data_IF_154772743036
#
_entry.id   IF_154772743036
#
_cell.length_a   1.000
_cell.length_b   1.000
_cell.length_c   1.000
_cell.angle_alpha   90.00
_cell.angle_beta   90.00
_cell.angle_gamma   90.00
#
_symmetry.space_group_name_H-M   'P 1'
#
loop_
_entity.id
_entity.type
_entity.pdbx_description
1 polymer ?
#
# COMPACT_ATOMS: atom_id res chain seq x y z
N UNK A 1 -21.06 22.99 -66.74
CA UNK A 1 -20.51 24.62 -67.00
C UNK A 1 -19.59 24.94 -65.51
N UNK A 2 -19.04 24.52 -65.07
CA UNK A 2 -18.85 25.15 -63.39
C UNK A 2 -18.11 26.82 -64.00
N UNK A 3 -18.18 27.79 -63.37
CA UNK A 3 -18.17 28.92 -63.90
C UNK A 3 -16.20 29.26 -63.19
N UNK A 4 -15.60 29.74 -64.57
CA UNK A 4 -13.91 29.43 -64.06
C UNK A 4 -13.40 30.63 -63.34
N UNK A 5 -14.15 31.30 -62.73
CA UNK A 5 -13.72 32.35 -61.70
C UNK A 5 -13.50 31.87 -60.63
N UNK A 6 -13.10 30.65 -59.70
CA UNK A 6 -13.02 30.51 -58.49
C UNK A 6 -11.68 29.56 -58.03
N UNK A 7 -10.54 29.69 -59.33
CA UNK A 7 -9.19 29.14 -59.55
C UNK A 7 -8.59 30.19 -59.89
N UNK A 8 -7.50 30.92 -59.10
CA UNK A 8 -6.55 31.70 -59.61
C UNK A 8 -5.33 30.37 -59.48
N UNK A 9 -4.75 29.74 -60.78
CA UNK A 9 -3.63 29.71 -61.19
C UNK A 9 -2.45 30.29 -60.86
N UNK A 10 -1.18 30.20 -59.65
CA UNK A 10 -0.12 30.83 -59.56
C UNK A 10 1.16 30.14 -60.02
N UNK A 11 2.01 30.81 -61.09
CA UNK A 11 2.68 30.06 -62.17
C UNK A 11 3.96 29.29 -61.84
N UNK A 12 3.92 28.87 -60.28
CA UNK A 12 5.05 28.29 -59.73
C UNK A 12 4.87 27.23 -58.48
N UNK A 13 4.25 26.65 -59.04
CA UNK A 13 3.72 25.29 -57.63
C UNK A 13 3.27 24.89 -56.82
N UNK A 14 3.32 26.12 -56.04
CA UNK A 14 2.41 26.39 -54.89
C UNK A 14 1.02 27.01 -54.29
N UNK A 15 0.53 26.58 -53.19
CA UNK A 15 -1.25 27.23 -53.27
C UNK A 15 -1.10 27.87 -52.04
N UNK A 16 -1.31 29.13 -52.24
CA UNK A 16 -1.76 30.23 -51.17
C UNK A 16 -3.15 30.27 -50.77
N UNK A 17 -3.37 30.56 -49.07
CA UNK A 17 -4.70 30.55 -48.67
C UNK A 17 -5.54 31.95 -49.18
N UNK A 18 -6.97 31.75 -49.83
CA UNK A 18 -7.88 31.97 -50.29
C UNK A 18 -8.27 33.80 -49.41
N UNK A 19 -8.47 35.08 -49.78
CA UNK A 19 -9.20 35.78 -49.40
C UNK A 19 -10.07 36.35 -50.18
N UNK A 20 -11.59 36.31 -49.42
CA UNK A 20 -12.86 36.79 -49.88
C UNK A 20 -12.98 37.86 -49.35
N UNK A 21 -13.05 39.54 -49.71
CA UNK A 21 -13.62 40.31 -49.23
C UNK A 21 -13.22 40.71 -47.61
N UNK A 22 -11.89 40.36 -47.07
CA UNK A 22 -10.90 40.45 -45.98
C UNK A 22 -11.46 39.81 -44.92
N UNK A 23 -12.28 38.77 -44.72
CA UNK A 23 -12.61 37.66 -44.37
C UNK A 23 -12.37 36.00 -44.53
N UNK A 24 -12.01 35.57 -43.20
CA UNK A 24 -12.20 34.36 -43.59
C UNK A 24 -12.97 33.60 -43.45
N UNK A 25 -13.51 32.15 -44.42
CA UNK A 25 -14.99 31.40 -44.37
C UNK A 25 -15.00 30.76 -42.92
N UNK A 26 -16.30 31.64 -42.13
CA UNK A 26 -16.58 31.53 -40.88
C UNK A 26 -16.44 30.43 -40.56
N UNK A 27 -16.69 28.68 -41.39
CA UNK A 27 -16.48 28.31 -40.91
C UNK A 27 -15.38 27.15 -40.42
N UNK A 28 -13.98 27.82 -41.08
CA UNK A 28 -12.53 26.92 -41.04
C UNK A 28 -11.95 28.16 -39.65
N UNK A 29 -12.79 29.37 -39.87
CA UNK A 29 -12.30 29.90 -38.35
C UNK A 29 -13.02 29.68 -36.96
N UNK A 30 -14.43 29.18 -36.92
CA UNK A 30 -14.76 28.60 -35.48
C UNK A 30 -14.00 26.72 -35.28
N UNK A 31 -13.39 26.13 -36.36
CA UNK A 31 -13.15 24.58 -36.21
C UNK A 31 -11.18 25.42 -35.63
N UNK A 32 -10.63 26.29 -36.40
CA UNK A 32 -9.40 26.33 -36.09
C UNK A 32 -9.56 27.08 -34.48
N UNK A 33 -10.44 28.14 -34.01
CA UNK A 33 -10.46 28.34 -32.61
C UNK A 33 -11.26 26.90 -31.76
N UNK A 34 -11.99 25.91 -32.21
CA UNK A 34 -12.10 24.82 -31.24
C UNK A 34 -10.66 24.19 -30.80
N UNK A 35 -10.39 23.65 -32.30
CA UNK A 35 -8.79 23.11 -31.62
C UNK A 35 -7.97 23.83 -30.77
N UNK A 36 -7.47 24.78 -30.78
CA UNK A 36 -6.91 26.29 -30.08
C UNK A 36 -7.41 25.82 -28.49
N UNK A 37 -8.74 25.84 -28.32
CA UNK A 37 -9.67 25.94 -27.22
C UNK A 37 -8.95 24.75 -26.67
N UNK A 38 -9.34 23.42 -27.14
CA UNK A 38 -9.16 22.21 -26.41
C UNK A 38 -7.54 21.52 -26.50
N UNK A 39 -6.86 22.21 -27.44
CA UNK A 39 -5.18 22.08 -27.15
C UNK A 39 -4.58 22.54 -25.91
N UNK A 40 -5.16 23.60 -25.41
CA UNK A 40 -4.86 25.05 -24.52
C UNK A 40 -5.36 24.77 -23.27
N UNK A 41 -7.11 24.30 -23.05
CA UNK A 41 -7.40 22.89 -21.56
C UNK A 41 -6.55 22.03 -21.31
N UNK A 42 -5.87 21.37 -22.65
CA UNK A 42 -5.00 20.19 -21.71
C UNK A 42 -3.71 20.50 -21.26
N UNK A 43 -2.86 21.53 -21.59
CA UNK A 43 -1.69 21.95 -21.31
C UNK A 43 -1.70 23.29 -20.69
N UNK A 44 -0.47 23.36 -19.57
CA UNK A 44 -0.53 24.33 -18.90
C UNK A 44 -0.01 25.71 -20.03
N UNK A 45 0.06 26.72 -19.79
CA UNK A 45 0.13 28.06 -20.46
C UNK A 45 1.83 27.94 -20.55
N UNK A 46 2.34 27.77 -19.37
CA UNK A 46 4.45 27.67 -19.76
C UNK A 46 4.49 26.22 -20.52
N UNK A 47 3.86 25.20 -20.99
CA UNK A 47 4.72 24.02 -21.55
C UNK A 47 4.02 24.57 -23.00
N UNK A 48 2.78 25.32 -23.19
CA UNK A 48 2.40 25.76 -24.49
C UNK A 48 3.54 26.55 -24.98
N UNK A 49 3.87 27.43 -24.56
CA UNK A 49 4.59 28.72 -24.33
C UNK A 49 6.11 27.97 -25.02
N UNK A 50 6.81 27.74 -24.41
CA UNK A 50 8.24 26.92 -24.58
C UNK A 50 7.99 25.51 -25.77
N UNK A 51 7.17 24.23 -25.53
CA UNK A 51 7.22 23.05 -26.10
C UNK A 51 7.12 22.39 -26.82
N UNK A 52 5.19 23.35 -26.49
CA UNK A 52 4.57 22.76 -27.44
C UNK A 52 3.48 23.12 -28.37
N UNK A 53 4.09 24.40 -28.83
CA UNK A 53 3.65 25.17 -29.56
C UNK A 53 3.62 24.76 -31.02
N UNK A 54 4.90 24.54 -31.41
CA UNK A 54 5.10 23.61 -32.87
C UNK A 54 3.62 22.26 -32.99
N UNK A 55 3.93 21.85 -32.15
CA UNK A 55 2.83 20.67 -31.87
C UNK A 55 1.01 21.16 -32.49
N UNK A 56 1.04 22.67 -31.88
CA UNK A 56 -0.14 23.34 -32.80
C UNK A 56 -0.07 22.86 -34.38
N UNK A 57 0.70 24.02 -34.61
CA UNK A 57 0.79 23.75 -36.23
C UNK A 57 0.75 22.09 -36.95
N UNK A 58 0.98 21.94 -36.55
CA UNK A 58 0.98 20.02 -36.82
C UNK A 58 -0.52 19.63 -36.80
N UNK A 59 -0.95 19.70 -35.46
CA UNK A 59 -2.75 19.38 -35.70
C UNK A 59 -3.16 20.18 -36.15
N UNK A 60 -3.30 21.21 -36.71
CA UNK A 60 -4.31 22.46 -37.22
C UNK A 60 -3.91 21.83 -38.83
N UNK A 61 -2.78 21.72 -39.23
CA UNK A 61 -2.68 20.94 -40.28
C UNK A 61 -3.41 19.81 -40.59
N UNK A 62 -3.37 18.54 -39.80
CA UNK A 62 -4.06 17.42 -39.49
C UNK A 62 -5.94 18.09 -40.17
N UNK A 63 -6.19 18.73 -38.94
CA UNK A 63 -7.72 19.01 -38.49
C UNK A 63 -8.45 19.42 -40.02
N UNK A 64 -7.37 20.34 -40.39
CA UNK A 64 -7.78 20.92 -41.48
C UNK A 64 -8.22 20.13 -42.86
N UNK A 65 -6.60 19.69 -42.71
CA UNK A 65 -6.57 18.54 -43.63
C UNK A 65 -7.53 17.36 -44.36
N UNK A 66 -8.26 16.97 -43.13
CA UNK A 66 -9.28 15.96 -43.17
C UNK A 66 -10.85 16.16 -43.41
N UNK A 67 -10.78 17.73 -43.13
CA UNK A 67 -12.17 18.87 -43.47
C UNK A 67 -11.63 19.04 -44.52
N UNK A 68 -10.64 19.38 -45.72
CA UNK A 68 -10.38 19.83 -47.02
C UNK A 68 -10.57 18.12 -47.40
N UNK A 69 -10.10 17.48 -47.40
CA UNK A 69 -10.33 16.12 -48.29
C UNK A 69 -12.02 15.81 -48.11
N UNK A 70 -12.73 16.26 -47.27
CA UNK A 70 -14.11 15.63 -47.12
C UNK A 70 -14.72 16.45 -48.20
N UNK A 71 -14.89 17.79 -48.59
CA UNK A 71 -15.83 18.81 -48.70
C UNK A 71 -14.68 19.05 -50.82
N UNK A 72 -13.39 19.51 -50.53
CA UNK A 72 -12.63 19.39 -51.90
C UNK A 72 -11.48 18.57 -52.16
N UNK A 73 -11.71 17.16 -52.49
CA UNK A 73 -10.83 16.24 -53.17
C UNK A 73 -9.88 17.10 -54.18
N UNK A 74 -8.58 17.27 -53.49
CA UNK A 74 -7.73 17.98 -54.29
C UNK A 74 -7.21 18.51 -53.98
N UNK A 75 -7.10 19.38 -52.82
CA UNK A 75 -6.48 20.47 -52.36
C UNK A 75 -5.23 19.86 -50.88
N UNK A 76 -4.63 19.89 -51.48
CA UNK A 76 -3.32 19.76 -50.09
C UNK A 76 -3.02 21.23 -49.49
N UNK A 77 -3.03 20.77 -47.93
CA UNK A 77 -2.23 22.21 -47.44
C UNK A 77 -0.99 21.63 -46.73
N UNK A 78 -0.18 22.43 -47.28
CA UNK A 78 1.61 22.49 -47.44
C UNK A 78 1.86 22.67 -46.12
N UNK A 79 1.29 24.33 -45.53
CA UNK A 79 1.68 24.33 -43.82
C UNK A 79 0.57 25.11 -43.37
N UNK A 80 0.75 25.23 -42.26
CA UNK A 80 -0.59 26.16 -41.34
C UNK A 80 1.10 26.42 -40.32
N UNK A 81 0.97 27.54 -40.17
CA UNK A 81 1.59 28.67 -38.86
C UNK A 81 -0.03 29.73 -37.89
N UNK A 82 0.36 29.08 -36.88
CA UNK A 82 -0.24 29.86 -36.01
C UNK A 82 1.37 30.72 -35.27
N UNK A 83 0.31 32.19 -34.64
CA UNK A 83 1.35 33.15 -34.26
C UNK A 83 1.12 33.13 -33.05
N UNK A 84 2.55 33.42 -32.61
CA UNK A 84 2.75 33.16 -30.59
C UNK A 84 1.93 33.73 -30.25
N UNK A 85 1.21 33.67 -29.34
CA UNK A 85 0.45 34.80 -28.71
C UNK A 85 1.37 35.76 -27.55
N UNK A 86 1.37 36.71 -27.82
CA UNK A 86 2.15 37.88 -26.48
C UNK A 86 0.92 37.42 -24.91
N UNK A 87 1.74 36.95 -24.18
CA UNK A 87 0.97 36.59 -23.10
C UNK A 87 1.33 37.48 -21.88
N UNK A 88 -0.14 38.59 -21.26
CA UNK A 88 0.55 39.52 -20.46
C UNK A 88 0.93 38.85 -19.09
N UNK A 89 1.61 40.10 -18.73
CA UNK A 89 2.65 39.41 -17.30
C UNK A 89 2.02 39.11 -16.06
N UNK A 90 1.16 39.79 -16.07
CA UNK A 90 -0.13 39.57 -14.85
C UNK A 90 -0.61 37.97 -15.15
N UNK A 91 -0.95 37.14 -16.28
CA UNK A 91 -1.21 35.85 -16.05
C UNK A 91 0.13 35.03 -16.04
N UNK A 92 0.77 35.30 -16.43
CA UNK A 92 2.54 35.14 -16.07
C UNK A 92 2.36 34.44 -14.81
N UNK A 93 2.66 35.24 -13.90
CA UNK A 93 2.67 35.53 -12.79
C UNK A 93 1.52 34.56 -11.60
N UNK A 94 0.45 34.50 -12.11
CA UNK A 94 -0.27 33.92 -11.19
C UNK A 94 -0.36 32.36 -11.49
N UNK A 95 -0.04 31.88 -12.67
CA UNK A 95 0.31 30.83 -13.11
C UNK A 95 1.88 30.08 -12.52
N UNK A 96 2.88 31.10 -12.06
CA UNK A 96 3.80 30.53 -11.86
C UNK A 96 3.96 30.37 -9.99
N UNK A 97 2.59 30.87 -9.66
CA UNK A 97 2.00 31.23 -8.48
C UNK A 97 1.32 30.14 -8.16
N UNK A 98 0.43 29.96 -8.93
CA UNK A 98 -0.48 28.10 -8.86
C UNK A 98 0.68 27.06 -9.04
N UNK A 99 1.23 26.69 -10.18
CA UNK A 99 2.32 25.88 -10.32
C UNK A 99 2.95 25.55 -8.80
N UNK A 100 3.67 26.46 -8.01
CA UNK A 100 4.37 26.63 -6.70
C UNK A 100 3.22 26.17 -6.20
N UNK A 101 2.12 26.45 -5.51
CA UNK A 101 0.65 26.22 -4.56
C UNK A 101 0.76 24.47 -5.01
N UNK A 102 0.38 24.46 -6.20
CA UNK A 102 0.48 22.90 -6.64
C UNK A 102 1.82 22.09 -6.36
N UNK A 103 2.91 22.28 -6.24
CA UNK A 103 3.91 21.52 -6.13
C UNK A 103 4.15 21.62 -4.59
N UNK A 104 3.99 22.14 -3.36
CA UNK A 104 3.96 22.53 -2.07
C UNK A 104 2.26 21.51 -1.49
N UNK A 105 1.31 21.40 -2.36
CA UNK A 105 -0.09 20.22 -1.94
C UNK A 105 0.49 19.32 -2.05
N UNK A 106 0.93 19.33 -3.30
CA UNK A 106 1.81 17.75 -3.27
C UNK A 106 2.59 17.12 -2.64
N UNK A 107 3.64 17.65 -2.33
CA UNK A 107 4.58 17.26 -1.16
C UNK A 107 3.87 17.15 0.18
N UNK A 108 3.25 17.64 0.73
CA UNK A 108 2.22 17.98 1.97
C UNK A 108 1.20 16.67 1.80
N UNK A 109 0.87 16.26 0.53
CA UNK A 109 -0.06 14.99 0.78
C UNK A 109 0.51 14.05 0.52
N UNK A 110 2.05 13.82 -0.27
CA UNK A 110 2.85 12.75 -0.17
C UNK A 110 3.46 12.29 1.48
N UNK A 111 3.23 13.48 2.01
CA UNK A 111 4.47 13.62 3.17
C UNK A 111 3.06 12.80 4.67
N UNK A 112 1.58 13.48 4.46
CA UNK A 112 0.73 12.53 5.33
C UNK A 112 0.20 10.77 4.84
N UNK A 113 0.35 10.83 3.68
CA UNK A 113 0.84 9.55 3.13
C UNK A 113 1.86 8.87 3.92
N UNK A 114 2.73 9.27 3.86
CA UNK A 114 4.25 8.35 4.41
C UNK A 114 3.91 8.60 5.80
N UNK A 115 3.18 9.51 6.83
CA UNK A 115 2.50 9.09 7.81
C UNK A 115 2.08 8.37 8.44
N UNK A 116 0.67 8.03 7.27
CA UNK A 116 -0.40 7.55 7.99
C UNK A 116 0.18 5.78 7.55
N UNK A 117 1.28 5.64 7.01
CA UNK A 117 1.50 3.81 6.23
C UNK A 117 2.67 4.01 7.40
N UNK A 118 3.24 4.77 8.08
CA UNK A 118 4.32 4.75 8.99
C UNK A 118 3.62 4.12 10.01
N UNK A 119 2.47 5.09 10.62
CA UNK A 119 1.30 4.56 11.90
C UNK A 119 0.68 3.58 11.54
N UNK A 120 0.25 2.87 10.29
CA UNK A 120 -0.15 1.42 10.13
C UNK A 120 0.74 0.13 9.98
N UNK A 121 2.10 0.55 9.48
CA UNK A 121 2.95 -0.92 9.60
C UNK A 121 3.53 -0.93 11.19
N UNK A 122 3.38 0.06 12.57
CA UNK A 122 3.84 0.04 13.10
C UNK A 122 2.39 -0.75 14.25
N UNK A 123 1.46 -0.28 14.28
CA UNK A 123 0.16 -0.94 15.21
C UNK A 123 0.41 -2.73 13.79
N UNK A 124 0.62 -2.90 12.87
CA UNK A 124 0.92 -4.29 12.64
C UNK A 124 1.69 -4.72 13.34
N UNK A 125 3.08 -4.54 13.48
CA UNK A 125 3.85 -4.81 14.42
C UNK A 125 4.03 -4.84 15.94
N UNK A 126 3.24 -4.29 16.35
CA UNK A 126 2.73 -3.63 17.71
C UNK A 126 1.76 -5.35 17.91
N UNK A 127 1.05 -5.49 16.90
CA UNK A 127 -0.03 -6.18 17.01
C UNK A 127 0.34 -7.67 17.15
N UNK A 128 1.43 -8.16 16.11
CA UNK A 128 2.16 -9.39 16.35
C UNK A 128 3.08 -10.08 16.87
N UNK A 129 3.94 -8.79 17.97
CA UNK A 129 4.28 -9.08 19.50
C UNK A 129 3.55 -9.39 20.47
N UNK A 130 2.21 -8.55 20.45
CA UNK A 130 1.72 -8.72 21.21
C UNK A 130 0.67 -10.46 21.56
N UNK A 131 0.71 -10.59 20.17
CA UNK A 131 0.07 -11.91 20.22
C UNK A 131 1.08 -13.05 20.64
N UNK A 132 2.71 -12.83 20.09
CA UNK A 132 3.03 -13.69 20.37
C UNK A 132 3.64 -13.98 21.63
N UNK A 133 3.62 -13.06 22.80
CA UNK A 133 3.32 -12.65 23.94
C UNK A 133 2.44 -13.61 24.90
N UNK A 134 0.94 -13.18 24.00
CA UNK A 134 -0.17 -14.34 24.29
C UNK A 134 0.29 -15.92 24.50
N UNK A 135 0.87 -15.60 23.20
CA UNK A 135 0.73 -17.22 22.95
C UNK A 135 2.04 -18.26 23.57
N UNK A 136 2.65 -17.50 23.79
CA UNK A 136 4.29 -17.75 25.18
C UNK A 136 3.51 -17.74 26.33
N UNK A 137 2.91 -16.89 27.10
CA UNK A 137 2.48 -16.66 28.21
C UNK A 137 1.08 -18.06 28.22
N UNK A 138 0.26 -18.29 27.27
CA UNK A 138 -0.66 -19.66 27.45
C UNK A 138 0.41 -20.87 27.27
N UNK A 139 1.66 -20.53 26.56
CA UNK A 139 1.51 -22.15 26.55
C UNK A 139 2.99 -22.39 28.24
N UNK A 140 3.29 -21.30 28.58
CA UNK A 140 4.13 -21.31 30.06
C UNK A 140 2.74 -21.78 31.21
N UNK A 141 1.95 -20.75 31.03
CA UNK A 141 0.58 -21.59 32.05
C UNK A 141 0.14 -22.87 31.48
N UNK A 142 0.49 -23.38 30.66
CA UNK A 142 -0.13 -25.07 30.49
C UNK A 142 1.62 -25.83 31.07
N UNK A 143 2.26 -25.31 30.94
CA UNK A 143 3.56 -26.16 31.25
C UNK A 143 3.65 -26.04 33.06
N UNK A 144 3.42 -24.72 33.91
CA UNK A 144 3.14 -24.79 35.00
C UNK A 144 2.11 -25.85 35.51
N UNK A 145 1.13 -25.78 35.36
CA UNK A 145 -0.12 -26.80 35.67
C UNK A 145 0.06 -28.17 35.26
N UNK A 146 1.09 -28.62 34.34
CA UNK A 146 1.63 -30.15 34.14
C UNK A 146 2.57 -29.85 35.23
N UNK A 147 3.50 -29.13 36.00
CA UNK A 147 4.33 -29.41 36.48
C UNK A 147 3.75 -29.33 37.85
N UNK A 148 2.92 -28.80 38.51
CA UNK A 148 2.42 -28.46 39.51
C UNK A 148 1.66 -29.90 39.45
N UNK A 149 0.61 -30.22 39.18
CA UNK A 149 0.08 -31.67 39.04
C UNK A 149 0.91 -33.27 38.99
N UNK A 150 2.39 -32.86 38.54
CA UNK A 150 3.50 -33.73 38.82
C UNK A 150 4.04 -33.74 40.00
N UNK A 151 4.24 -32.72 40.41
CA UNK A 151 4.83 -31.98 41.43
C UNK A 151 3.87 -32.93 42.93
N UNK A 152 2.80 -32.51 42.87
CA UNK A 152 1.48 -33.18 43.80
C UNK A 152 1.11 -34.64 43.91
N UNK A 153 1.66 -35.23 42.93
CA UNK A 153 1.93 -36.52 42.09
C UNK A 153 2.34 -37.25 43.08
N UNK A 154 4.03 -36.50 43.19
CA UNK A 154 5.19 -37.07 43.44
C UNK A 154 5.39 -36.84 45.15
N UNK A 155 4.47 -35.74 45.95
CA UNK A 155 4.39 -34.99 47.05
C UNK A 155 3.47 -36.30 47.88
N UNK A 156 2.38 -36.69 47.31
CA UNK A 156 1.83 -37.56 47.37
C UNK A 156 1.89 -39.08 47.84
N UNK A 157 2.83 -39.77 46.44
CA UNK A 157 3.24 -40.97 46.66
C UNK A 157 4.55 -41.11 48.10
N UNK A 158 5.19 -40.21 47.88
CA UNK A 158 6.33 -39.55 49.12
C UNK A 158 5.18 -39.84 50.49
N UNK A 159 4.62 -39.20 50.28
CA UNK A 159 3.77 -39.40 51.87
C UNK A 159 2.76 -40.27 52.19
N UNK A 160 2.81 -40.79 51.13
CA UNK A 160 2.10 -42.69 51.32
C UNK A 160 2.79 -43.96 51.27
N UNK A 161 4.55 -43.17 51.30
CA UNK A 161 5.36 -44.44 51.20
C UNK A 161 5.92 -44.32 52.66
N UNK A 162 5.72 -43.10 52.80
CA UNK A 162 6.12 -42.56 54.38
C UNK A 162 5.50 -43.42 55.09
N UNK A 163 3.81 -43.20 55.67
CA UNK A 163 3.20 -43.96 56.15
C UNK A 163 3.14 -45.57 55.88
N UNK A 164 3.71 -46.12 55.21
CA UNK A 164 3.89 -47.35 55.11
C UNK A 164 4.83 -47.58 56.12
N UNK A 165 6.21 -46.96 55.15
CA UNK A 165 7.12 -47.13 56.59
C UNK A 165 7.06 -47.25 57.55
N UNK A 166 6.67 -46.15 58.46
CA UNK A 166 5.65 -46.00 59.58
C UNK A 166 4.84 -47.41 59.90
N UNK A 167 3.97 -47.40 59.25
CA UNK A 167 3.47 -48.97 60.31
C UNK A 167 4.11 -49.89 59.72
N UNK A 168 5.10 -49.92 59.01
CA UNK A 168 5.98 -51.35 59.04
C UNK A 168 7.13 -51.53 60.30
N UNK A 169 7.05 -49.94 60.39
CA UNK A 169 8.20 -50.15 61.28
C UNK A 169 7.62 -50.33 63.35
N UNK A 170 6.17 -49.84 62.94
CA UNK A 170 5.53 -50.17 64.07
C UNK A 170 4.62 -51.77 64.46
N UNK A 171 4.98 -52.59 62.81
CA UNK A 171 4.59 -53.59 63.09
C UNK A 171 6.04 -54.66 63.57
N UNK A 172 7.67 -54.07 62.93
CA UNK A 172 8.70 -54.58 63.02
C UNK A 172 9.09 -54.37 64.38
N UNK A 173 8.57 -53.32 65.44
CA UNK A 173 8.80 -53.31 66.57
C UNK A 173 7.82 -54.03 67.69
N UNK A 174 6.65 -54.32 66.99
CA UNK A 174 6.07 -54.93 67.84
C UNK A 174 6.41 -56.61 67.48
N UNK A 175 6.32 -57.18 66.67
CA UNK A 175 7.18 -58.73 66.52
C UNK A 175 8.13 -58.61 67.49
N UNK A 176 9.55 -57.61 67.16
CA UNK A 176 10.30 -57.99 68.14
C UNK A 176 10.23 -58.13 69.56
N UNK A 177 9.25 -56.93 70.01
CA UNK A 177 9.00 -57.38 71.39
C UNK A 177 8.18 -58.44 71.86
N UNK A 178 7.32 -59.09 71.28
CA UNK A 178 6.49 -60.31 70.99
C UNK A 178 7.74 -61.66 71.14
N UNK A 179 8.73 -61.69 70.30
CA UNK A 179 9.64 -62.17 70.41
C UNK A 179 10.56 -62.09 71.51
N UNK A 180 10.71 -60.36 72.00
CA UNK A 180 11.26 -60.98 73.33
C UNK A 180 10.46 -61.15 74.25
N UNK A 181 9.67 -60.87 74.24
CA UNK A 181 8.73 -61.73 75.28
C UNK A 181 8.53 -62.71 75.70
N UNK A 182 8.15 -64.25 74.20
CA UNK A 182 8.24 -65.40 74.28
C UNK A 182 10.28 -66.22 74.72
N UNK A 183 10.79 -65.69 73.81
CA UNK A 183 12.00 -66.08 74.63
C UNK A 183 12.44 -65.88 76.42
N UNK A 184 12.02 -64.47 76.76
CA UNK A 184 12.31 -64.69 78.26
C UNK A 184 11.13 -65.91 78.81
N UNK A 185 9.56 -65.84 78.61
CA UNK A 185 8.98 -66.77 78.69
C UNK A 185 10.02 -68.36 79.07
N UNK A 186 9.86 -68.55 77.53
CA UNK A 186 10.88 -69.74 77.40
C UNK A 186 12.16 -69.86 78.35
N UNK A 187 12.81 -69.03 78.89
CA UNK A 187 14.25 -68.33 79.24
C UNK A 187 13.74 -69.41 80.83
N UNK A 188 12.34 -68.87 81.15
CA UNK A 188 12.09 -68.99 82.41
C UNK A 188 11.22 -70.30 82.72
N UNK A 189 11.24 -70.83 81.71
CA UNK A 189 10.23 -72.45 82.13
C UNK A 189 11.55 -73.92 82.11
N UNK A 190 12.44 -72.87 80.69
CA UNK A 190 12.88 -73.73 80.75
C UNK A 190 14.10 -73.76 82.26
N UNK A 191 14.34 -72.77 82.48
CA UNK A 191 15.05 -72.55 83.94
C UNK A 191 14.44 -73.63 85.38
N UNK A 192 12.94 -73.09 85.02
CA UNK A 192 12.19 -73.86 85.85
C UNK A 192 12.37 -75.76 85.71
N UNK A 193 12.47 -76.41 84.34
CA UNK A 193 12.64 -77.33 84.27
C UNK A 193 13.80 -78.28 84.61
N UNK A 194 14.80 -77.62 84.89
CA UNK A 194 16.50 -78.49 85.08
C UNK A 194 16.47 -78.27 87.07
N UNK A 195 15.80 -77.50 87.52
CA UNK A 195 15.47 -77.31 88.57
C UNK A 195 15.32 -78.93 89.47
#
# INVERSE_FOLDING_TARGET
>A
MFPSSLVHQVPEGHVGAYWRGGALRTSLQNQIHHEINQFCSSHSLQQVDIDNFDQIDGKMKEALQADFTRYAPGIEIIRVCVTKPKIPTRVRRMEEERSKVRSVIHDKEVGNCLQNWNLMVLNVFIAIEKQRVAENEADTKKLMAISEAENNTNVSKILMQQKLTEKDRLRREADIENQMYLDRQKSFTDADYYR
#
